data_IF_761533024009
#
_entry.id   IF_761533024009
#
_cell.length_a   1.000
_cell.length_b   1.000
_cell.length_c   1.000
_cell.angle_alpha   90.00
_cell.angle_beta   90.00
_cell.angle_gamma   90.00
#
_symmetry.space_group_name_H-M   'P 1'
#
loop_
_entity.id
_entity.type
_entity.pdbx_description
1 polymer ?
#
# COMPACT_ATOMS: atom_id res chain seq x y z
N UNK A 1 2.64 7.88 5.67
CA UNK A 1 2.66 6.83 6.20
C UNK A 1 2.06 5.71 4.84
N UNK A 2 1.25 6.13 4.97
CA UNK A 2 0.43 4.79 3.35
C UNK A 2 1.30 4.79 1.91
N UNK A 3 1.31 6.78 1.30
CA UNK A 3 1.99 7.28 0.64
C UNK A 3 3.51 7.00 0.53
N UNK A 4 3.90 7.23 1.71
CA UNK A 4 5.68 6.31 1.85
C UNK A 4 6.21 5.08 1.60
N UNK A 5 5.14 4.45 2.44
CA UNK A 5 5.62 2.72 2.02
C UNK A 5 5.35 2.60 0.35
N UNK A 6 3.91 3.23 -0.01
CA UNK A 6 3.88 2.75 -1.39
C UNK A 6 5.01 3.64 -2.18
N UNK A 7 5.06 4.50 -1.82
CA UNK A 7 6.71 5.18 -3.27
C UNK A 7 7.77 4.61 -2.60
N UNK A 8 8.08 3.61 -1.15
CA UNK A 8 9.70 2.78 -1.07
C UNK A 8 9.23 1.14 -2.15
N UNK A 9 7.85 1.17 -2.23
CA UNK A 9 7.39 -0.18 -2.71
C UNK A 9 8.10 0.25 -4.12
N UNK A 10 7.48 1.03 -4.69
CA UNK A 10 7.51 1.46 -6.24
C UNK A 10 9.45 1.82 -6.38
N UNK A 11 10.10 2.31 -5.61
CA UNK A 11 11.56 2.45 -5.57
C UNK A 11 12.24 1.45 -6.06
N UNK A 12 11.71 0.44 -5.34
CA UNK A 12 12.15 -0.54 -5.08
C UNK A 12 12.02 -2.01 -6.27
N UNK A 13 10.94 -0.94 -7.11
CA UNK A 13 10.73 -2.36 -8.72
C UNK A 13 9.70 -3.09 -8.05
N UNK A 14 9.15 -2.91 -6.98
CA UNK A 14 7.89 -3.89 -6.92
C UNK A 14 6.66 -2.63 -7.65
N UNK A 15 5.35 -3.59 -7.82
CA UNK A 15 4.29 -3.19 -8.14
C UNK A 15 3.26 -3.03 -7.22
N UNK A 16 2.90 -2.11 -6.46
CA UNK A 16 2.29 -1.65 -5.92
C UNK A 16 1.04 -0.74 -6.08
N UNK A 17 -0.46 -0.83 -5.51
CA UNK A 17 -1.61 -0.38 -5.98
C UNK A 17 -2.08 0.62 -5.34
N UNK A 18 -2.50 1.40 -5.29
CA UNK A 18 -3.40 2.43 -4.33
C UNK A 18 -4.57 1.92 -4.40
N UNK A 19 -5.79 1.70 -3.61
CA UNK A 19 -7.33 1.80 -3.41
C UNK A 19 -7.63 2.88 -2.92
N UNK A 20 -8.53 3.58 -3.56
CA UNK A 20 -9.59 4.42 -2.73
C UNK A 20 -10.40 4.35 -3.13
N UNK A 21 -11.14 4.72 -1.76
CA UNK A 21 -12.57 4.49 -1.44
C UNK A 21 -13.67 5.49 -2.48
N UNK A 22 -14.95 4.63 -2.60
CA UNK A 22 -15.63 4.88 -4.11
C UNK A 22 -16.50 5.68 -3.33
N UNK A 23 -16.53 6.33 -2.05
CA UNK A 23 -17.40 7.18 -1.45
C UNK A 23 -18.61 6.99 -1.45
N UNK A 24 -18.04 5.82 -0.78
CA UNK A 24 -20.25 4.82 -0.14
C UNK A 24 -19.73 4.72 1.16
N UNK A 25 -19.17 5.47 1.81
CA UNK A 25 -18.77 5.87 2.90
C UNK A 25 -18.79 7.80 3.83
N UNK A 26 -19.10 7.83 5.35
CA UNK A 26 -18.76 9.17 5.73
C UNK A 26 -17.20 9.98 5.35
N UNK A 27 -16.64 8.78 4.68
CA UNK A 27 -15.20 9.77 4.19
C UNK A 27 -15.42 10.70 3.03
N UNK A 28 -14.21 11.50 3.09
CA UNK A 28 -14.41 12.67 2.17
C UNK A 28 -14.13 11.68 0.18
N UNK A 29 -15.14 11.73 -0.40
CA UNK A 29 -14.86 10.78 -1.90
C UNK A 29 -13.54 10.69 -2.26
N UNK A 30 -12.84 9.61 -2.28
CA UNK A 30 -11.52 9.74 -3.58
C UNK A 30 -10.59 9.54 -2.68
N UNK A 31 -10.45 9.47 -1.42
CA UNK A 31 -9.19 8.96 0.40
C UNK A 31 -9.03 7.69 -0.39
N UNK A 32 -7.26 8.06 -0.34
CA UNK A 32 -7.04 6.80 -0.41
C UNK A 32 -6.88 6.11 0.49
N UNK A 33 -7.26 4.33 1.06
CA UNK A 33 -7.77 3.72 1.77
C UNK A 33 -6.58 2.79 2.05
N UNK A 34 -6.19 2.19 0.92
CA UNK A 34 -5.40 1.35 1.62
C UNK A 34 -4.29 1.07 -0.28
N UNK A 35 -2.82 0.19 0.35
CA UNK A 35 -2.84 -0.11 -1.43
C UNK A 35 -2.29 -1.59 -1.24
N UNK A 36 -2.36 -2.49 -1.88
CA UNK A 36 -1.83 -3.73 -2.21
C UNK A 36 -0.46 -3.89 -2.61
N UNK A 37 0.60 -4.79 -2.61
CA UNK A 37 1.58 -4.82 -3.40
C UNK A 37 2.29 -6.37 -3.21
N UNK A 38 2.37 -6.50 -5.09
CA UNK A 38 2.46 -7.93 -5.79
C UNK A 38 1.86 -8.03 -6.88
N UNK A 39 2.00 -9.50 -7.22
CA UNK A 39 2.51 -10.82 -6.84
C UNK A 39 4.12 -10.20 -6.42
N UNK A 40 4.70 -10.72 -6.07
CA UNK A 40 6.53 -10.48 -5.45
C UNK A 40 6.91 -11.45 -4.71
N UNK A 41 8.00 -11.73 -4.13
CA UNK A 41 8.77 -12.80 -3.25
C UNK A 41 8.68 -11.80 -1.80
N UNK A 42 8.11 -12.90 -1.08
CA UNK A 42 7.71 -12.60 0.30
C UNK A 42 8.90 -11.26 1.12
N UNK A 43 10.45 -11.83 0.92
CA UNK A 43 11.43 -11.78 1.22
C UNK A 43 12.10 -10.07 0.72
N UNK A 44 11.15 -9.61 -0.47
CA UNK A 44 11.13 -8.35 -1.11
C UNK A 44 10.46 -7.43 -0.38
N UNK A 45 8.99 -8.11 -0.04
CA UNK A 45 8.00 -6.94 0.33
C UNK A 45 8.44 -6.71 2.01
N UNK A 46 9.13 -7.83 2.97
CA UNK A 46 9.31 -7.99 4.39
C UNK A 46 10.34 -6.97 4.19
N UNK A 47 11.28 -6.62 3.76
CA UNK A 47 12.47 -5.77 3.57
C UNK A 47 11.82 -4.40 3.59
N UNK A 48 10.66 -4.21 3.31
CA UNK A 48 9.69 -2.77 3.20
C UNK A 48 8.92 -2.83 4.28
N UNK A 49 7.77 -3.80 4.28
CA UNK A 49 6.22 -3.57 5.38
C UNK A 49 6.64 -4.53 5.95
N UNK A 50 7.53 -5.17 6.66
CA UNK A 50 7.58 -6.42 7.36
C UNK A 50 7.79 -6.14 8.98
N UNK A 51 7.61 -4.74 9.39
CA UNK A 51 7.75 -4.04 10.61
C UNK A 51 6.13 -3.55 10.93
N UNK A 52 5.38 -3.28 9.86
CA UNK A 52 4.10 -3.27 9.94
C UNK A 52 3.26 -4.60 11.14
N UNK A 53 2.57 -3.72 12.16
CA UNK A 53 1.62 -4.42 12.93
C UNK A 53 0.45 -5.29 11.76
N UNK A 54 0.19 -6.46 12.02
CA UNK A 54 -1.11 -7.00 11.05
C UNK A 54 -2.37 -6.50 11.56
N UNK A 55 -3.59 -5.98 11.17
CA UNK A 55 -4.45 -5.41 11.67
C UNK A 55 -5.34 -6.47 12.61
#
# INVERSE_FOLDING_TARGET
ELLEYYNRCKDAGLRPALIRDAGHTQIPSGTVTCFGVGPADEKEVDKILGKLKLL
#
